data_IF_978556603844
#
_entry.id   IF_978556603844
#
_cell.length_a   1.000
_cell.length_b   1.000
_cell.length_c   1.000
_cell.angle_alpha   90.00
_cell.angle_beta   90.00
_cell.angle_gamma   90.00
#
_symmetry.space_group_name_H-M   'P 1'
#
loop_
_entity.id
_entity.type
_entity.pdbx_description
1 polymer ?
#
# COMPACT_ATOMS: atom_id res chain seq x y z
N UNK A 1 38.63 0.30 -16.73
CA UNK A 1 38.25 1.70 -15.75
C UNK A 1 36.82 2.47 -16.86
N UNK A 2 35.98 2.59 -15.88
CA UNK A 2 35.03 2.85 -16.00
C UNK A 2 33.83 2.62 -17.02
N UNK A 3 33.32 1.27 -17.63
CA UNK A 3 32.24 0.99 -18.21
C UNK A 3 30.89 0.81 -17.20
N UNK A 4 30.14 1.48 -17.45
CA UNK A 4 28.50 1.60 -17.53
C UNK A 4 28.08 0.82 -16.03
N UNK A 5 28.12 1.64 -15.29
CA UNK A 5 27.38 1.30 -13.46
C UNK A 5 26.11 2.76 -13.99
N UNK A 6 25.68 2.92 -14.84
CA UNK A 6 24.68 3.71 -15.12
C UNK A 6 23.41 3.34 -14.86
N UNK A 7 23.22 2.74 -12.80
CA UNK A 7 21.57 2.77 -12.62
C UNK A 7 20.59 3.61 -12.94
N UNK A 8 20.09 3.62 -13.81
CA UNK A 8 19.05 4.40 -14.19
C UNK A 8 17.99 4.30 -13.11
N UNK A 9 17.70 4.40 -12.08
CA UNK A 9 16.33 4.88 -11.10
C UNK A 9 15.54 4.77 -11.96
N UNK A 10 15.11 3.29 -12.31
CA UNK A 10 13.74 3.01 -12.97
C UNK A 10 12.40 3.49 -11.63
N UNK A 11 11.81 3.93 -11.92
CA UNK A 11 10.27 4.73 -11.34
C UNK A 11 9.34 4.03 -11.76
N UNK A 12 9.08 3.00 -10.70
CA UNK A 12 7.36 2.26 -11.78
C UNK A 12 6.73 3.79 -11.60
N UNK A 13 5.45 4.35 -12.62
CA UNK A 13 4.11 5.16 -12.24
C UNK A 13 3.20 4.64 -12.48
N UNK A 14 2.65 4.32 -11.94
CA UNK A 14 1.13 4.18 -11.97
C UNK A 14 0.39 4.97 -12.43
N UNK A 15 -0.22 5.41 -13.26
CA UNK A 15 -1.17 6.29 -13.65
C UNK A 15 -2.78 5.64 -14.34
N UNK A 16 -3.89 5.72 -13.85
CA UNK A 16 -4.86 5.55 -13.88
C UNK A 16 -5.17 5.85 -15.53
N UNK A 17 -5.46 5.18 -16.30
CA UNK A 17 -6.12 5.38 -17.73
C UNK A 17 -7.69 4.88 -17.58
N UNK A 18 -8.33 5.85 -17.82
CA UNK A 18 -9.99 5.44 -17.69
C UNK A 18 -10.81 6.21 -18.31
N UNK A 19 -11.56 5.74 -19.38
CA UNK A 19 -12.68 6.28 -20.47
C UNK A 19 -14.00 6.20 -19.80
N UNK A 20 -14.35 5.96 -18.24
CA UNK A 20 -15.30 5.96 -17.25
C UNK A 20 -15.49 7.19 -16.33
N UNK A 21 -16.90 7.72 -16.06
CA UNK A 21 -17.36 9.24 -15.41
C UNK A 21 -16.72 9.04 -14.19
N UNK A 22 -16.43 8.24 -13.54
CA UNK A 22 -15.79 8.28 -11.80
C UNK A 22 -14.43 8.57 -12.20
N UNK A 23 -14.29 10.35 -11.79
CA UNK A 23 -12.94 10.63 -11.83
C UNK A 23 -12.22 10.24 -10.68
N UNK A 24 -10.80 10.26 -10.39
CA UNK A 24 -10.40 9.65 -9.61
C UNK A 24 -9.02 10.34 -8.71
N UNK A 25 -9.26 12.10 -9.60
CA UNK A 25 -8.45 12.47 -9.18
C UNK A 25 -8.27 13.19 -7.86
N UNK A 26 -6.74 12.55 -7.33
CA UNK A 26 -5.99 12.70 -6.27
C UNK A 26 -6.68 11.63 -5.24
N UNK A 27 -7.20 11.03 -5.93
CA UNK A 27 -8.13 9.58 -4.90
C UNK A 27 -7.06 8.10 -4.85
N UNK A 28 -7.11 7.55 -3.98
CA UNK A 28 -5.90 6.01 -3.77
C UNK A 28 -7.39 5.23 -4.37
N UNK A 29 -6.47 4.22 -5.39
CA UNK A 29 -7.30 3.44 -5.67
C UNK A 29 -8.63 2.78 -5.41
N UNK A 30 -8.25 2.70 -4.13
CA UNK A 30 -8.92 1.50 -3.11
C UNK A 30 -10.25 2.61 -3.42
N UNK A 31 -10.19 3.66 -3.06
CA UNK A 31 -11.70 4.51 -2.89
C UNK A 31 -12.01 4.65 -4.21
N UNK A 32 -11.22 5.20 -5.27
CA UNK A 32 -12.61 4.76 -6.51
C UNK A 32 -12.78 3.06 -6.71
N UNK A 33 -12.38 1.72 -6.42
CA UNK A 33 -12.72 0.58 -6.21
C UNK A 33 -14.16 1.40 -5.45
N UNK A 34 -13.98 1.20 -4.00
CA UNK A 34 -15.19 1.39 -3.30
C UNK A 34 -16.41 2.01 -3.85
N UNK A 35 -15.96 3.29 -4.41
CA UNK A 35 -17.03 4.13 -5.40
C UNK A 35 -17.62 3.55 -6.16
N UNK A 36 -16.62 2.61 -7.34
CA UNK A 36 -17.04 1.54 -8.68
C UNK A 36 -18.12 0.71 -7.70
N UNK A 37 -17.87 0.24 -7.00
CA UNK A 37 -18.39 -0.86 -6.11
C UNK A 37 -20.08 -0.72 -5.61
N UNK A 38 -20.07 0.33 -4.78
CA UNK A 38 -20.76 0.93 -4.25
C UNK A 38 -22.43 1.62 -5.22
N UNK A 39 -22.04 2.06 -6.37
CA UNK A 39 -22.52 2.98 -7.38
C UNK A 39 -23.95 1.64 -7.70
N UNK A 40 -23.25 0.00 -7.65
CA UNK A 40 -23.76 -0.59 -8.42
C UNK A 40 -24.58 -0.86 -9.98
N UNK A 41 -24.28 0.09 -10.43
CA UNK A 41 -24.44 0.30 -12.33
C UNK A 41 -23.51 -1.12 -12.70
N UNK A 42 -22.89 -2.08 -12.20
CA UNK A 42 -21.71 -2.68 -13.03
C UNK A 42 -23.30 -4.02 -13.48
N UNK A 43 -23.67 -3.47 -14.62
CA UNK A 43 -24.52 -4.64 -15.41
C UNK A 43 -23.77 -5.28 -15.88
N UNK A 44 -23.86 -6.97 -16.09
CA UNK A 44 -23.00 -8.35 -16.86
C UNK A 44 -22.98 -8.19 -18.00
N UNK A 45 -22.68 -6.52 -18.88
CA UNK A 45 -22.73 -6.70 -20.03
C UNK A 45 -21.30 -5.84 -20.46
N UNK A 46 -20.48 -6.19 -20.17
CA UNK A 46 -18.84 -5.68 -20.09
C UNK A 46 -18.37 -4.81 -19.39
N UNK A 47 -19.13 -3.95 -18.62
CA UNK A 47 -18.78 -2.94 -17.63
C UNK A 47 -17.60 -4.15 -16.26
N UNK A 48 -16.76 -3.49 -16.49
CA UNK A 48 -15.50 -3.58 -15.67
C UNK A 48 -14.73 -2.87 -15.46
N UNK A 49 -13.57 -3.09 -14.49
CA UNK A 49 -12.08 -2.49 -14.39
C UNK A 49 -11.07 -2.59 -15.23
N UNK A 50 -10.37 -1.86 -15.27
CA UNK A 50 -9.37 -2.39 -16.57
C UNK A 50 -7.87 -1.82 -15.59
N UNK A 51 -7.12 -2.63 -15.37
CA UNK A 51 -5.65 -1.66 -15.00
C UNK A 51 -5.12 -2.36 -15.75
N UNK A 52 -4.26 -1.26 -16.83
CA UNK A 52 -2.85 -0.88 -17.32
C UNK A 52 -1.74 -0.32 -16.53
N UNK A 53 -0.69 -1.50 -16.68
CA UNK A 53 0.60 -0.59 -16.73
C UNK A 53 1.44 -0.12 -17.94
N UNK A 54 2.02 1.39 -18.11
CA UNK A 54 2.61 1.61 -18.63
C UNK A 54 3.64 2.05 -18.74
N UNK A 55 4.71 1.94 -18.97
CA UNK A 55 6.33 2.49 -18.67
C UNK A 55 6.53 3.63 -19.45
N UNK A 56 6.92 4.58 -18.95
CA UNK A 56 7.76 6.16 -19.51
C UNK A 56 8.54 6.06 -19.52
N UNK A 57 9.04 6.42 -20.27
CA UNK A 57 10.87 6.70 -20.12
C UNK A 57 11.57 8.40 -19.70
N UNK A 58 12.12 8.45 -19.12
CA UNK A 58 12.84 9.87 -18.23
C UNK A 58 12.79 9.38 -17.15
N UNK A 59 13.32 10.44 -16.50
CA UNK A 59 13.15 10.94 -15.13
C UNK A 59 11.74 11.22 -15.16
N UNK A 60 11.61 12.10 -13.53
CA UNK A 60 10.25 12.52 -13.11
C UNK A 60 10.15 13.39 -13.88
N UNK A 61 11.01 14.47 -13.61
CA UNK A 61 10.59 15.89 -14.21
C UNK A 61 10.61 15.86 -15.85
N UNK A 62 11.50 15.17 -16.61
CA UNK A 62 11.16 14.88 -17.85
C UNK A 62 9.53 14.23 -18.19
N UNK A 63 8.78 13.16 -17.54
CA UNK A 63 7.94 12.33 -17.80
C UNK A 63 6.51 13.31 -17.00
N UNK A 64 6.88 14.51 -16.46
CA UNK A 64 5.77 14.86 -15.78
C UNK A 64 5.70 16.22 -16.87
N UNK A 65 6.79 16.82 -17.73
CA UNK A 65 6.51 17.58 -18.78
C UNK A 65 6.21 16.76 -20.05
N UNK A 66 6.87 15.96 -20.25
CA UNK A 66 6.41 15.65 -21.54
C UNK A 66 5.58 14.35 -21.87
N UNK A 67 4.79 13.68 -20.57
CA UNK A 67 3.31 13.15 -20.49
C UNK A 67 2.77 13.67 -19.15
N UNK A 68 2.27 15.22 -19.25
CA UNK A 68 1.25 15.36 -18.26
C UNK A 68 -0.07 15.54 -18.04
N UNK A 69 -0.24 14.41 -19.34
CA UNK A 69 -1.96 14.19 -19.34
C UNK A 69 -2.16 12.99 -18.86
N UNK A 70 -0.62 11.99 -18.55
CA UNK A 70 -0.77 11.11 -17.84
C UNK A 70 -0.44 10.68 -16.01
N UNK A 71 0.83 12.12 -16.13
CA UNK A 71 1.54 12.60 -14.79
C UNK A 71 1.48 13.35 -14.42
N UNK A 72 0.73 14.09 -13.46
CA UNK A 72 1.04 15.46 -12.87
C UNK A 72 1.73 15.75 -11.88
N UNK A 73 1.35 16.50 -11.27
CA UNK A 73 2.21 17.64 -10.25
C UNK A 73 1.85 16.70 -8.81
N UNK A 74 0.51 16.21 -8.67
CA UNK A 74 0.17 15.64 -7.40
C UNK A 74 -0.37 14.32 -7.59
N UNK A 75 0.46 13.88 -8.39
CA UNK A 75 0.54 12.18 -8.77
C UNK A 75 1.94 11.70 -7.96
N UNK A 76 0.84 10.81 -6.86
CA UNK A 76 1.80 10.20 -5.54
C UNK A 76 3.20 9.21 -6.07
N UNK A 77 4.16 9.92 -5.77
CA UNK A 77 5.43 8.90 -6.54
C UNK A 77 5.50 7.97 -5.27
N UNK A 78 5.61 6.49 -5.87
CA UNK A 78 6.37 5.72 -4.77
C UNK A 78 7.54 5.17 -5.15
N UNK A 79 8.56 5.18 -4.23
CA UNK A 79 9.74 4.74 -3.77
C UNK A 79 9.85 3.56 -4.24
N UNK A 80 11.10 3.36 -4.80
CA UNK A 80 11.69 1.65 -5.15
C UNK A 80 11.57 1.02 -3.99
N UNK A 81 11.14 -0.32 -3.74
CA UNK A 81 11.04 -0.77 -2.25
C UNK A 81 12.44 -1.69 -2.48
N UNK A 82 12.94 -1.11 -1.33
CA UNK A 82 14.62 -1.20 -1.08
C UNK A 82 15.57 -0.23 -0.89
N UNK A 83 16.65 -0.31 -0.32
CA UNK A 83 17.73 0.57 -0.25
C UNK A 83 18.16 1.35 -1.29
N UNK A 84 18.60 2.44 -1.54
CA UNK A 84 19.53 2.81 -2.76
C UNK A 84 21.18 2.35 -1.93
N UNK A 85 22.08 2.12 -2.81
CA UNK A 85 23.50 1.63 -2.10
C UNK A 85 24.23 3.17 -1.54
N UNK A 86 23.91 4.13 -2.03
CA UNK A 86 24.27 5.23 -1.32
C UNK A 86 23.51 5.97 -0.88
N UNK A 87 23.65 6.70 0.44
CA UNK A 87 23.64 7.31 1.49
C UNK A 87 23.90 9.00 1.59
N UNK A 88 23.01 9.66 0.80
CA UNK A 88 23.28 11.08 1.05
C UNK A 88 23.60 11.89 2.27
N UNK A 89 24.32 12.69 2.61
CA UNK A 89 24.62 13.84 3.85
C UNK A 89 23.42 14.34 3.92
N UNK A 90 23.01 13.90 5.14
CA UNK A 90 21.30 14.44 5.86
C UNK A 90 20.23 13.24 5.28
N UNK A 91 20.58 12.68 4.41
CA UNK A 91 19.31 11.46 4.46
C UNK A 91 19.67 10.73 5.87
N UNK A 92 18.25 10.64 6.58
CA UNK A 92 18.30 9.54 7.68
C UNK A 92 17.19 8.13 6.95
N UNK A 93 17.71 7.38 6.93
CA UNK A 93 17.62 6.19 6.76
C UNK A 93 16.86 5.59 7.66
N UNK A 94 15.60 5.50 7.98
CA UNK A 94 14.74 4.32 8.76
C UNK A 94 13.70 3.86 8.56
N UNK A 95 13.88 3.56 7.00
CA UNK A 95 12.65 2.85 6.26
C UNK A 95 12.13 1.27 6.82
N UNK A 96 11.59 1.33 7.67
CA UNK A 96 10.58 0.47 8.23
C UNK A 96 10.22 -0.44 7.23
N UNK A 97 9.87 -1.75 6.64
CA UNK A 97 8.82 -2.02 5.64
C UNK A 97 8.32 -3.20 6.69
N UNK A 98 7.29 -3.58 6.21
CA UNK A 98 6.49 -4.68 7.08
C UNK A 98 5.66 -5.52 6.10
N UNK A 99 5.98 -6.95 6.01
CA UNK A 99 4.78 -7.53 4.57
C UNK A 99 4.51 -8.48 5.47
N UNK A 100 2.65 -8.28 5.82
CA UNK A 100 2.26 -9.44 5.97
C UNK A 100 2.01 -10.41 5.23
N UNK A 101 2.56 -11.37 5.25
CA UNK A 101 2.95 -12.91 3.63
C UNK A 101 1.55 -13.60 4.34
N UNK A 102 0.99 -14.07 5.04
CA UNK A 102 0.10 -15.40 5.55
C UNK A 102 -0.03 -15.70 6.66
N UNK A 103 -1.35 -16.50 7.25
CA UNK A 103 -1.35 -16.69 8.01
C UNK A 103 -2.03 -18.48 8.17
N UNK A 104 -2.18 -18.91 9.40
CA UNK A 104 -2.78 -20.41 9.35
C UNK A 104 -3.62 -20.53 10.84
N UNK A 105 -5.42 -20.19 10.67
CA UNK A 105 -6.03 -20.08 11.33
C UNK A 105 -6.77 -21.61 11.76
N UNK A 106 -7.13 -22.36 12.97
CA UNK A 106 -8.20 -23.19 13.18
C UNK A 106 -8.92 -22.90 12.86
N UNK A 107 -10.09 -23.20 12.88
CA UNK A 107 -12.10 -23.14 12.57
C UNK A 107 -11.88 -23.62 13.75
N UNK A 108 -11.46 -24.50 14.81
CA UNK A 108 -11.77 -25.02 16.18
C UNK A 108 -13.25 -25.60 15.78
N UNK A 109 -14.32 -25.38 16.98
CA UNK A 109 -15.25 -25.97 16.90
C UNK A 109 -16.12 -25.48 15.89
N UNK A 110 -16.15 -25.08 15.15
CA UNK A 110 -17.23 -23.86 14.26
C UNK A 110 -17.02 -25.25 12.83
N UNK A 111 -17.89 -25.39 12.07
CA UNK A 111 -17.93 -25.92 10.73
C UNK A 111 -17.12 -24.90 9.39
N UNK A 112 -17.25 -23.71 9.62
CA UNK A 112 -16.24 -23.27 8.46
C UNK A 112 -15.13 -22.32 9.13
N UNK A 113 -14.08 -21.94 8.60
CA UNK A 113 -12.70 -21.42 8.27
C UNK A 113 -13.30 -19.92 9.13
N UNK A 114 -12.11 -19.52 10.08
CA UNK A 114 -12.85 -17.68 9.98
C UNK A 114 -12.64 -17.11 9.12
N UNK A 115 -13.27 -15.61 8.71
CA UNK A 115 -12.86 -14.60 8.20
C UNK A 115 -11.70 -13.47 8.96
N UNK A 116 -10.34 -14.04 8.54
CA UNK A 116 -9.58 -13.44 9.31
C UNK A 116 -9.18 -11.81 8.92
N UNK A 117 -9.21 -10.72 9.83
CA UNK A 117 -8.69 -9.76 9.96
C UNK A 117 -7.50 -9.37 10.67
N UNK A 118 -6.28 -8.77 10.08
CA UNK A 118 -5.73 -8.78 10.93
C UNK A 118 -5.07 -6.79 11.42
N UNK A 119 -5.43 -6.64 12.23
CA UNK A 119 -4.86 -5.13 12.59
C UNK A 119 -3.58 -5.06 13.51
N UNK A 120 -2.67 -4.08 12.43
CA UNK A 120 -1.25 -3.43 12.74
C UNK A 120 -1.32 -2.30 13.25
N UNK A 121 -0.37 -2.05 14.53
CA UNK A 121 -0.28 -0.54 15.01
C UNK A 121 1.05 -0.58 15.78
N UNK A 122 1.63 0.66 16.13
CA UNK A 122 2.90 0.48 16.60
C UNK A 122 2.61 1.40 18.06
N UNK A 123 3.20 0.91 18.96
CA UNK A 123 3.01 1.32 20.31
C UNK A 123 4.48 1.29 20.95
N UNK A 124 4.42 2.23 21.98
CA UNK A 124 5.34 2.63 22.45
C UNK A 124 5.78 1.25 23.68
N UNK A 125 6.47 1.84 24.74
CA UNK A 125 7.12 0.79 25.88
C UNK A 125 5.88 0.74 27.09
N UNK A 126 5.41 1.71 27.20
CA UNK A 126 4.39 2.70 27.78
C UNK A 126 2.86 1.73 27.43
N UNK A 127 2.71 1.55 25.95
CA UNK A 127 1.71 1.01 25.29
C UNK A 127 0.73 1.78 24.73
N UNK A 128 0.71 3.34 24.79
CA UNK A 128 0.55 3.98 23.82
C UNK A 128 0.55 4.21 22.61
N UNK A 129 -0.50 4.32 21.69
CA UNK A 129 -0.67 4.11 20.07
C UNK A 129 0.26 5.69 19.68
N UNK A 130 1.02 5.15 18.81
CA UNK A 130 2.08 5.99 17.76
C UNK A 130 1.23 6.11 16.37
N UNK A 131 0.70 7.75 16.86
CA UNK A 131 -0.18 8.02 15.30
C UNK A 131 0.40 8.27 14.38
N UNK A 132 -0.71 7.88 13.22
CA UNK A 132 -0.08 7.93 11.80
C UNK A 132 1.37 7.22 11.40
N UNK A 133 2.04 6.45 12.28
CA UNK A 133 3.23 6.09 11.94
C UNK A 133 3.30 4.88 10.70
N UNK A 134 1.82 4.48 9.98
CA UNK A 134 1.87 3.61 8.64
C UNK A 134 1.51 3.92 7.68
N UNK A 135 2.08 3.90 6.57
CA UNK A 135 1.72 4.45 6.02
C UNK A 135 1.37 2.98 4.30
N UNK A 136 0.32 2.62 3.95
CA UNK A 136 0.02 1.32 3.01
C UNK A 136 0.55 1.59 1.57
N UNK A 137 1.04 2.89 1.21
CA UNK A 137 1.52 3.06 0.35
C UNK A 137 1.91 4.65 -0.14
N UNK A 138 2.11 4.91 -1.10
CA UNK A 138 2.70 6.42 -1.78
C UNK A 138 1.57 7.29 -1.45
N UNK A 139 1.42 8.44 -1.20
CA UNK A 139 0.56 9.68 -0.97
C UNK A 139 -1.11 9.31 0.03
N UNK A 140 -0.54 8.53 0.45
CA UNK A 140 -1.11 8.08 2.15
C UNK A 140 -1.01 9.49 3.15
N UNK A 141 -1.73 10.38 3.88
CA UNK A 141 -1.44 10.29 5.07
C UNK A 141 -0.73 9.44 5.96
N UNK A 142 -0.40 9.46 6.41
CA UNK A 142 0.26 8.03 8.06
C UNK A 142 -1.08 7.82 8.60
N UNK A 143 -1.23 6.41 8.53
CA UNK A 143 -2.38 5.59 9.40
C UNK A 143 -1.97 5.55 10.88
N UNK A 144 -2.61 5.32 12.14
CA UNK A 144 -2.32 5.11 13.46
C UNK A 144 -2.34 3.30 13.38
N UNK A 145 -3.62 2.81 12.06
CA UNK A 145 -3.77 1.63 12.80
C UNK A 145 -4.27 1.25 11.25
N UNK A 146 -3.38 -0.13 10.35
CA UNK A 146 -3.72 -0.98 9.35
C UNK A 146 -4.50 -1.82 9.61
N UNK A 147 -5.47 -2.46 8.51
CA UNK A 147 -6.11 -3.48 8.52
C UNK A 147 -5.81 -4.07 6.95
N UNK A 148 -5.55 -5.69 7.23
CA UNK A 148 -5.40 -6.22 5.93
C UNK A 148 -6.95 -6.72 5.80
N UNK A 149 -6.76 -7.21 4.61
CA UNK A 149 -8.11 -7.88 3.75
C UNK A 149 -8.37 -8.69 4.10
N UNK A 150 -9.79 -9.42 4.21
CA UNK A 150 -10.61 -10.06 4.60
C UNK A 150 -10.70 -11.20 3.46
N UNK A 151 -10.04 -12.36 3.83
CA UNK A 151 -10.83 -13.67 2.71
C UNK A 151 -11.66 -14.28 3.49
N UNK A 152 -12.73 -14.57 2.81
CA UNK A 152 -13.98 -15.23 3.14
C UNK A 152 -13.71 -16.90 2.97
N UNK A 153 -14.00 -17.20 4.34
CA UNK A 153 -13.78 -18.95 4.49
C UNK A 153 -12.33 -19.66 4.20
N UNK A 154 -11.33 -18.53 4.02
CA UNK A 154 -9.83 -19.31 3.74
C UNK A 154 -9.25 -19.04 5.03
N UNK A 155 -8.66 -20.61 5.27
CA UNK A 155 -8.16 -21.53 6.26
C UNK A 155 -6.51 -20.78 6.71
N UNK A 156 -5.84 -20.69 5.36
CA UNK A 156 -4.81 -20.20 5.17
C UNK A 156 -4.66 -18.54 4.08
N UNK A 157 -5.13 -17.54 4.72
CA UNK A 157 -5.40 -16.30 4.00
C UNK A 157 -3.41 -16.00 4.03
N UNK A 158 -3.47 -15.54 2.31
CA UNK A 158 -2.19 -15.41 1.82
C UNK A 158 -2.36 -13.37 1.57
N UNK A 159 -2.08 -13.12 2.41
CA UNK A 159 -2.03 -11.20 1.96
C UNK A 159 -0.85 -10.70 0.87
N UNK A 160 0.19 -11.22 1.39
CA UNK A 160 1.34 -10.64 0.60
C UNK A 160 1.07 -8.72 0.78
N UNK A 161 0.83 -8.23 2.00
CA UNK A 161 0.79 -6.51 1.87
C UNK A 161 1.69 -6.27 2.21
N UNK A 162 2.47 -5.29 1.90
CA UNK A 162 3.36 -4.50 2.56
C UNK A 162 3.25 -2.90 3.02
N UNK A 163 3.59 -2.66 3.99
CA UNK A 163 3.16 -1.34 4.34
C UNK A 163 5.01 -0.91 5.34
N UNK A 164 4.98 0.40 4.66
CA UNK A 164 5.85 1.39 5.65
C UNK A 164 5.50 1.89 7.09
N UNK A 165 6.52 1.70 7.47
CA UNK A 165 6.59 2.11 9.18
C UNK A 165 7.36 3.13 9.47
N UNK A 166 6.70 4.44 9.94
CA UNK A 166 7.92 5.63 10.13
C UNK A 166 7.81 5.81 11.60
N UNK A 167 9.13 5.56 11.90
CA UNK A 167 9.28 6.01 13.45
C UNK A 167 10.82 6.91 13.81
N UNK A 168 10.50 7.45 14.76
CA UNK A 168 11.47 8.26 15.12
C UNK A 168 12.99 7.35 14.88
N UNK A 169 13.96 7.59 15.03
CA UNK A 169 15.13 7.21 14.92
C UNK A 169 15.35 6.67 16.45
N UNK A 170 15.41 8.03 17.05
CA UNK A 170 15.26 7.97 18.46
C UNK A 170 14.20 6.86 19.49
N UNK A 171 13.54 6.30 18.95
CA UNK A 171 12.17 6.18 19.55
C UNK A 171 11.92 4.36 18.89
N UNK A 172 12.71 4.05 17.79
CA UNK A 172 12.59 2.60 17.35
C UNK A 172 12.85 1.74 18.40
N UNK A 173 14.38 1.78 19.39
CA UNK A 173 14.38 1.09 20.54
C UNK A 173 13.17 0.93 21.60
N UNK A 174 12.09 1.68 21.91
CA UNK A 174 11.29 1.94 23.03
C UNK A 174 10.02 1.47 22.04
N UNK A 175 9.55 1.50 20.76
CA UNK A 175 8.43 0.79 19.87
C UNK A 175 8.65 -0.63 18.90
N UNK A 176 7.01 -1.02 19.38
CA UNK A 176 6.92 -1.86 19.04
C UNK A 176 5.64 -2.57 18.43
N UNK A 177 5.89 -3.54 17.10
CA UNK A 177 4.63 -3.49 16.60
C UNK A 177 3.61 -4.34 16.91
N UNK A 178 2.13 -4.15 17.46
CA UNK A 178 0.89 -5.03 17.90
C UNK A 178 0.16 -5.53 16.32
N UNK A 179 0.28 -6.96 16.48
CA UNK A 179 -0.82 -7.62 15.68
C UNK A 179 -1.89 -8.01 16.28
N UNK A 180 -3.38 -7.82 16.42
CA UNK A 180 -4.18 -7.89 16.54
C UNK A 180 -5.09 -8.93 15.27
N UNK A 181 -5.61 -10.33 15.88
CA UNK A 181 -6.24 -11.03 14.84
C UNK A 181 -8.07 -11.29 15.33
N UNK A 182 -8.85 -10.75 14.32
CA UNK A 182 -10.25 -10.57 14.62
C UNK A 182 -10.70 -11.18 13.30
N UNK A 183 -11.78 -11.99 14.48
CA UNK A 183 -12.63 -12.50 12.96
C UNK A 183 -13.74 -11.67 12.61
N UNK A 184 -14.04 -11.53 10.97
CA UNK A 184 -15.34 -10.38 10.48
C UNK A 184 -16.37 -11.10 10.18
N UNK A 185 -17.24 -11.04 10.70
CA UNK A 185 -18.66 -11.17 10.44
C UNK A 185 -18.71 -11.07 8.67
N UNK A 186 -19.56 -11.92 7.51
CA UNK A 186 -20.18 -11.93 6.27
C UNK A 186 -20.38 -10.49 6.15
N UNK A 187 -21.28 -9.84 7.26
CA UNK A 187 -22.12 -8.75 7.51
C UNK A 187 -21.75 -7.99 7.90
N UNK A 188 -20.22 -7.33 8.46
CA UNK A 188 -19.69 -6.15 8.50
C UNK A 188 -18.67 -6.13 7.61
#
# INVERSE_FOLDING_TARGET
>A
IAMETYIRQRQLIMSPLITSHVIGENEPLTSVFNKVIAAKEVNHKGQGLWVSLKLLPGDLAQVQKDFSHLVDRSTAVARKMGFPEIILPGDVRNDIYVTLIQGEFDKGKKKTPKNVEVTMSVHDEDGNLQEKAIHPGAGYEGVSEYKSVVYYQVKQPCWYETVKVAIAIEEVSRCHLRFTFRHRSSQE
#
